data_IF_664173320897
#
_entry.id   IF_664173320897
#
_cell.length_a   1.000
_cell.length_b   1.000
_cell.length_c   1.000
_cell.angle_alpha   90.00
_cell.angle_beta   90.00
_cell.angle_gamma   90.00
#
_symmetry.space_group_name_H-M   'P 1'
#
loop_
_entity.id
_entity.type
_entity.pdbx_description
1 polymer ?
#
# COMPACT_ATOMS: atom_id res chain seq x y z
N UNK A 1 -5.95 17.93 -10.03
CA UNK A 1 -4.63 18.32 -10.07
C UNK A 1 -3.92 18.66 -11.59
N UNK A 2 -4.07 19.65 -12.03
CA UNK A 2 -3.19 20.01 -12.88
C UNK A 2 -1.74 19.56 -13.16
N UNK A 3 -1.56 18.42 -14.16
CA UNK A 3 -0.41 17.83 -14.56
C UNK A 3 0.09 16.92 -13.87
N UNK A 4 -0.68 16.06 -13.63
CA UNK A 4 -0.93 14.75 -12.52
C UNK A 4 -1.74 14.06 -12.75
N UNK A 5 -1.56 12.50 -13.44
CA UNK A 5 -1.75 11.71 -14.17
C UNK A 5 -2.24 10.57 -13.27
N UNK A 6 -3.16 9.57 -13.56
CA UNK A 6 -2.94 8.08 -12.86
C UNK A 6 -2.12 7.08 -13.88
N UNK A 7 -1.43 6.28 -13.83
CA UNK A 7 -0.27 5.64 -14.56
C UNK A 7 -0.62 4.34 -14.15
N UNK A 8 -1.14 3.17 -15.47
CA UNK A 8 -0.94 1.99 -15.92
C UNK A 8 0.61 1.27 -14.89
N UNK A 9 0.18 0.62 -14.56
CA UNK A 9 1.20 -0.44 -13.33
C UNK A 9 2.57 -0.89 -13.52
N UNK A 10 2.20 -0.66 -15.57
CA UNK A 10 3.15 -1.89 -16.01
C UNK A 10 3.99 -1.32 -17.48
N UNK A 11 3.89 -0.53 -18.27
CA UNK A 11 4.19 0.27 -18.89
C UNK A 11 4.80 1.82 -18.57
N UNK A 12 3.57 2.03 -18.45
CA UNK A 12 3.56 3.84 -17.75
C UNK A 12 3.99 3.90 -16.51
N UNK A 13 4.02 3.27 -15.84
CA UNK A 13 4.50 3.42 -14.28
C UNK A 13 6.32 3.41 -15.02
N UNK A 14 7.01 2.19 -15.23
CA UNK A 14 7.91 2.26 -15.69
C UNK A 14 8.41 2.92 -16.01
N UNK A 15 8.10 3.78 -17.03
CA UNK A 15 8.57 4.57 -18.03
C UNK A 15 8.84 5.79 -16.96
N UNK A 16 8.03 6.59 -16.74
CA UNK A 16 7.67 7.25 -15.92
C UNK A 16 8.86 7.04 -14.60
N UNK A 17 9.20 6.38 -14.07
CA UNK A 17 10.00 6.44 -13.23
C UNK A 17 11.33 6.43 -13.30
N UNK A 18 11.41 5.68 -14.75
CA UNK A 18 12.77 5.82 -15.48
C UNK A 18 13.53 7.39 -15.94
N UNK A 19 12.20 8.05 -16.17
CA UNK A 19 12.28 9.31 -16.59
C UNK A 19 12.64 10.40 -15.57
N UNK A 20 12.06 10.00 -14.44
CA UNK A 20 12.06 10.58 -12.92
C UNK A 20 13.15 9.98 -12.49
N UNK A 21 13.76 9.17 -12.13
CA UNK A 21 15.11 8.60 -12.03
C UNK A 21 16.31 9.58 -12.84
N UNK A 22 16.22 9.44 -14.34
CA UNK A 22 17.23 10.35 -14.88
C UNK A 22 17.52 11.34 -14.31
N UNK A 23 16.27 12.33 -13.84
CA UNK A 23 16.18 13.90 -13.11
C UNK A 23 16.96 13.72 -11.90
N UNK A 24 16.90 12.72 -11.26
CA UNK A 24 17.79 12.64 -9.74
C UNK A 24 16.52 12.16 -8.96
N UNK A 25 15.37 11.64 -8.88
CA UNK A 25 14.61 11.21 -8.08
C UNK A 25 14.89 9.97 -7.48
N UNK A 26 14.85 9.70 -6.40
CA UNK A 26 15.45 8.32 -6.09
C UNK A 26 14.12 7.21 -5.16
N UNK A 27 13.15 8.25 -4.58
CA UNK A 27 12.22 7.38 -4.05
C UNK A 27 10.88 7.93 -4.64
N UNK A 28 9.52 6.97 -4.82
CA UNK A 28 8.74 6.87 -5.06
C UNK A 28 7.44 5.95 -4.06
N UNK A 29 6.58 7.07 -3.87
CA UNK A 29 5.22 6.39 -3.32
C UNK A 29 4.28 6.53 -3.66
N UNK A 30 3.33 5.40 -4.03
CA UNK A 30 2.39 4.35 -4.35
C UNK A 30 1.04 4.92 -3.62
N UNK A 31 0.21 5.45 -4.30
CA UNK A 31 -1.59 5.08 -3.83
C UNK A 31 -2.30 4.80 -5.20
N UNK A 32 -2.88 3.53 -4.71
CA UNK A 32 -3.34 2.84 -6.09
C UNK A 32 -5.06 3.79 -6.22
N UNK A 33 -5.72 3.90 -7.27
CA UNK A 33 -6.88 3.96 -7.62
C UNK A 33 -7.48 2.31 -8.07
N UNK A 34 -7.83 2.06 -6.85
CA UNK A 34 -8.59 0.34 -6.98
C UNK A 34 -10.20 -0.02 -7.69
N UNK A 35 -10.17 -0.52 -8.07
CA UNK A 35 -11.70 -0.56 -8.73
C UNK A 35 -12.59 -0.80 -8.35
N UNK A 36 -13.97 0.15 -8.44
CA UNK A 36 -14.60 -0.18 -7.41
C UNK A 36 -15.50 -1.86 -7.26
N UNK A 37 -15.44 -2.83 -8.24
CA UNK A 37 -15.77 -3.94 -8.60
C UNK A 37 -14.96 -5.00 -7.12
N UNK A 38 -13.81 -4.15 -6.86
CA UNK A 38 -12.83 -4.84 -6.25
C UNK A 38 -13.44 -4.31 -4.67
N UNK A 39 -13.80 -3.35 -4.16
CA UNK A 39 -14.06 -2.68 -3.07
C UNK A 39 -14.79 -3.33 -2.27
N UNK A 40 -14.81 -3.50 -1.02
CA UNK A 40 -15.50 -4.95 -0.16
C UNK A 40 -15.50 -3.97 1.60
N UNK A 41 -16.80 -4.75 2.50
CA UNK A 41 -16.66 -3.82 3.32
C UNK A 41 -15.37 -4.13 4.41
N UNK A 42 -15.00 -4.76 3.93
CA UNK A 42 -13.35 -5.09 4.72
C UNK A 42 -12.16 -4.80 4.11
N UNK A 43 -12.58 -4.87 3.12
CA UNK A 43 -10.97 -4.58 2.36
C UNK A 43 -10.18 -5.13 1.71
N UNK A 44 -10.55 -6.71 1.71
CA UNK A 44 -9.46 -7.31 1.52
C UNK A 44 -8.45 -7.46 0.25
N UNK A 45 -8.56 -6.34 -0.76
CA UNK A 45 -7.87 -6.32 -1.92
C UNK A 45 -6.83 -5.67 -1.35
N UNK A 46 -6.61 -4.78 0.05
CA UNK A 46 -5.41 -4.23 0.14
C UNK A 46 -4.17 -5.44 0.73
N UNK A 47 -4.36 -6.22 0.83
CA UNK A 47 -3.64 -7.67 0.97
C UNK A 47 -3.37 -8.61 -0.02
N UNK A 48 -4.43 -8.15 -1.02
CA UNK A 48 -3.87 -9.06 -2.36
C UNK A 48 -2.56 -8.89 -3.10
N UNK A 49 -1.61 -10.94 -2.56
CA UNK A 49 -0.21 -10.61 -3.63
C UNK A 49 0.16 -9.63 -4.80
N UNK A 50 -1.35 -10.41 -5.71
CA UNK A 50 -1.28 -9.54 -6.79
C UNK A 50 -2.66 -8.20 -7.17
N UNK A 51 -2.44 -7.74 -5.82
CA UNK A 51 -3.19 -6.17 -6.13
C UNK A 51 -2.21 -5.15 -6.91
N UNK A 52 -3.11 -4.17 -6.87
CA UNK A 52 -1.89 -2.89 -7.92
C UNK A 52 -1.00 -2.62 -7.14
N UNK A 53 -1.18 -2.30 -5.70
CA UNK A 53 0.25 -1.99 -5.07
C UNK A 53 1.29 -2.61 -4.92
N UNK A 54 0.94 -3.86 -5.01
CA UNK A 54 1.79 -5.64 -4.98
C UNK A 54 2.44 -5.58 -6.39
N UNK A 55 1.98 -5.42 -6.91
CA UNK A 55 2.04 -5.32 -8.76
C UNK A 55 3.25 -3.68 -9.19
N UNK A 56 2.83 -3.20 -8.74
CA UNK A 56 3.54 -1.40 -9.21
C UNK A 56 5.05 -1.78 -7.75
N UNK A 57 5.20 -2.02 -6.79
CA UNK A 57 6.39 -2.69 -6.30
C UNK A 57 7.44 -3.34 -6.76
N UNK A 58 7.05 -4.56 -7.25
CA UNK A 58 7.52 -5.36 -8.21
C UNK A 58 8.26 -5.15 -9.39
N UNK A 59 7.43 -4.11 -10.63
CA UNK A 59 7.61 -3.92 -11.69
C UNK A 59 8.49 -2.62 -11.16
N UNK A 60 8.33 -1.94 -10.17
CA UNK A 60 9.42 -0.58 -9.75
C UNK A 60 10.82 -1.15 -9.55
N UNK A 61 11.03 -2.13 -8.29
CA UNK A 61 12.14 -3.12 -8.08
C UNK A 61 12.61 -3.72 -9.00
N UNK A 62 11.92 -4.23 -10.44
CA UNK A 62 12.86 -4.85 -11.09
C UNK A 62 13.33 -3.79 -12.04
N UNK A 63 12.64 -2.79 -12.31
CA UNK A 63 13.12 -1.90 -13.28
C UNK A 63 14.28 -1.13 -12.90
N UNK A 64 14.21 -0.46 -11.24
CA UNK A 64 14.57 0.31 -10.91
C UNK A 64 15.60 -0.23 -9.43
N UNK A 65 16.13 -1.28 -8.97
CA UNK A 65 16.48 -2.16 -7.72
C UNK A 65 16.97 -0.83 -6.45
N UNK A 66 17.86 -0.33 -7.19
CA UNK A 66 18.16 0.92 -6.23
C UNK A 66 16.82 2.15 -5.73
N UNK A 67 16.46 2.04 -6.41
CA UNK A 67 14.80 3.38 -5.85
C UNK A 67 14.50 2.20 -4.44
N UNK A 68 14.21 3.38 -3.86
CA UNK A 68 13.45 3.50 -2.84
C UNK A 68 11.71 3.56 -2.95
N UNK A 69 11.20 2.69 -2.83
CA UNK A 69 9.21 2.73 -2.66
C UNK A 69 8.83 2.09 -1.58
N UNK A 70 7.95 3.52 -1.70
CA UNK A 70 7.10 3.42 -0.10
C UNK A 70 5.90 2.85 -0.71
N UNK A 71 4.97 2.27 0.34
CA UNK A 71 3.58 1.84 0.16
C UNK A 71 2.57 2.30 1.32
N UNK A 72 1.55 2.84 0.86
CA UNK A 72 0.26 3.75 1.96
C UNK A 72 -0.07 1.86 2.50
N UNK A 73 -0.47 2.43 3.95
CA UNK A 73 -0.90 1.07 4.22
C UNK A 73 -2.29 1.67 5.30
N UNK A 74 -3.64 1.80 4.49
CA UNK A 74 -4.82 2.14 4.90
C UNK A 74 -5.85 1.20 3.85
N UNK A 75 -7.21 1.41 4.72
CA UNK A 75 -8.08 0.76 3.90
C UNK A 75 -8.73 1.56 3.26
N UNK A 76 -9.30 2.88 3.13
CA UNK A 76 -9.84 3.72 2.25
C UNK A 76 -10.01 3.71 0.67
N UNK A 77 -9.06 2.60 0.11
CA UNK A 77 -8.97 2.62 -1.56
C UNK A 77 -9.64 1.16 -1.45
N UNK A 78 -9.46 0.84 -0.04
CA UNK A 78 -10.27 -0.81 -0.40
C UNK A 78 -11.44 -1.09 -0.16
N UNK A 79 -12.01 -0.19 0.92
CA UNK A 79 -13.44 -0.23 1.83
C UNK A 79 -14.28 0.65 0.46
N UNK A 80 -15.87 -0.23 0.71
CA UNK A 80 -16.88 0.29 0.42
C UNK A 80 -17.19 1.60 0.10
N UNK A 81 -17.15 1.51 1.52
CA UNK A 81 -17.29 3.06 2.41
C UNK A 81 -16.42 4.05 2.41
N UNK A 82 -15.26 4.46 1.98
CA UNK A 82 -14.09 4.62 1.68
C UNK A 82 -13.28 5.02 3.24
N UNK A 83 -14.19 4.60 4.28
CA UNK A 83 -12.94 4.65 5.73
C UNK A 83 -11.71 4.15 5.68
N UNK A 84 -10.68 4.68 6.26
CA UNK A 84 -9.46 3.70 6.13
C UNK A 84 -9.37 2.50 7.30
N UNK A 85 -10.51 2.19 8.13
CA UNK A 85 -10.53 0.95 8.75
C UNK A 85 -11.94 0.93 8.83
N UNK A 86 -12.15 -0.63 8.90
CA UNK A 86 -13.20 -1.50 9.04
C UNK A 86 -14.20 -0.76 9.91
N UNK A 87 -15.31 -0.61 9.29
CA UNK A 87 -16.88 -0.04 10.21
C UNK A 87 -17.71 -1.46 10.79
N UNK A 88 -17.86 -1.35 12.07
CA UNK A 88 -18.86 -2.05 12.58
C UNK A 88 -20.06 -1.95 12.81
N UNK A 89 -21.48 -2.44 13.11
CA UNK A 89 -22.45 -2.50 12.46
C UNK A 89 -23.16 -1.48 13.15
N UNK A 90 -22.40 -1.09 14.58
CA UNK A 90 -22.75 0.57 15.13
C UNK A 90 -22.04 2.28 14.43
N UNK A 91 -21.69 1.59 13.13
CA UNK A 91 -21.10 2.52 12.53
C UNK A 91 -19.94 3.13 13.38
N UNK A 92 -18.85 2.71 13.42
CA UNK A 92 -17.51 3.17 13.75
C UNK A 92 -16.61 2.12 13.29
N UNK A 93 -15.62 2.94 13.07
CA UNK A 93 -14.51 2.24 12.65
C UNK A 93 -13.84 1.09 14.12
N UNK A 94 -13.70 -0.33 13.53
CA UNK A 94 -13.60 -0.72 14.98
C UNK A 94 -12.03 -0.98 14.83
N UNK A 95 -10.87 -0.38 15.68
CA UNK A 95 -9.98 -0.09 15.64
C UNK A 95 -9.06 -1.32 15.27
N UNK A 96 -8.92 -2.57 16.78
CA UNK A 96 -8.32 -3.55 16.33
C UNK A 96 -8.40 -4.60 15.37
N UNK A 97 -9.72 -5.14 14.89
CA UNK A 97 -10.20 -5.58 13.58
C UNK A 97 -9.43 -4.89 12.17
N UNK A 98 -9.31 -3.01 12.25
CA UNK A 98 -8.04 -2.79 11.19
C UNK A 98 -7.00 -2.69 11.46
N UNK A 99 -6.12 -3.15 12.43
CA UNK A 99 -5.33 -3.05 12.65
C UNK A 99 -4.66 -4.46 12.46
N UNK A 100 -5.29 -5.36 12.83
CA UNK A 100 -4.85 -6.80 12.30
C UNK A 100 -5.59 -7.11 10.20
N UNK A 101 -5.97 -5.81 9.80
CA UNK A 101 -6.27 -6.22 8.40
C UNK A 101 -5.02 -5.10 7.71
N UNK A 102 -4.39 -4.90 8.56
CA UNK A 102 -3.22 -3.30 8.03
C UNK A 102 -1.91 -3.99 8.12
N UNK A 103 -2.12 -4.85 9.23
CA UNK A 103 -0.71 -5.78 9.35
C UNK A 103 -0.44 -6.85 8.30
N UNK A 104 -1.70 -7.51 7.91
CA UNK A 104 -2.03 -8.22 6.54
C UNK A 104 -1.20 -7.28 5.03
N UNK A 105 -1.70 -6.37 5.00
CA UNK A 105 -1.19 -5.58 4.19
C UNK A 105 -0.21 -5.01 4.21
N UNK A 106 0.41 -4.53 5.25
CA UNK A 106 2.34 -4.04 5.79
C UNK A 106 2.75 -5.74 5.31
N UNK A 107 2.77 -6.38 5.65
CA UNK A 107 3.06 -7.88 5.00
C UNK A 107 3.35 -7.94 3.81
N UNK A 108 2.22 -8.03 3.18
CA UNK A 108 2.36 -8.27 1.64
C UNK A 108 3.01 -7.39 0.85
N UNK A 109 2.70 -5.82 1.39
CA UNK A 109 3.90 -4.98 0.73
C UNK A 109 5.11 -5.43 0.85
N UNK A 110 5.86 -6.09 2.24
CA UNK A 110 7.18 -5.74 2.22
C UNK A 110 7.67 -7.12 1.57
N UNK A 111 6.58 -8.67 1.22
CA UNK A 111 7.22 -9.62 0.66
C UNK A 111 6.92 -8.99 -0.58
N UNK A 112 6.24 -8.14 -1.68
CA UNK A 112 6.53 -7.27 -2.65
C UNK A 112 7.80 -6.90 -2.81
N UNK A 113 8.32 -6.35 -2.19
CA UNK A 113 9.48 -6.01 -2.07
C UNK A 113 9.81 -4.17 -1.68
N UNK A 114 8.43 -3.67 -1.05
CA UNK A 114 8.99 -2.56 -0.53
C UNK A 114 9.80 -2.24 0.26
N UNK A 115 10.44 -0.79 0.37
CA UNK A 115 11.61 -0.29 1.09
C UNK A 115 10.98 0.36 2.30
N UNK A 116 9.50 0.75 1.90
CA UNK A 116 8.96 1.35 3.69
C UNK A 116 7.37 0.93 3.02
N UNK A 117 6.61 0.96 4.54
CA UNK A 117 5.19 0.63 4.45
C UNK A 117 4.82 2.31 5.27
N UNK A 118 4.11 2.96 4.78
CA UNK A 118 3.58 4.01 5.49
C UNK A 118 2.29 4.08 5.94
N UNK A 119 2.24 3.47 6.79
CA UNK A 119 0.81 3.49 7.79
C UNK A 119 -0.17 5.09 8.03
N UNK A 120 -1.13 5.25 7.17
CA UNK A 120 -2.06 6.71 7.56
C UNK A 120 -3.27 6.42 7.73
N UNK A 121 -3.65 5.27 8.53
CA UNK A 121 -5.18 4.74 8.93
C UNK A 121 -5.71 5.54 10.26
N UNK A 122 -4.09 6.32 11.02
CA UNK A 122 -4.33 6.86 12.05
C UNK A 122 -5.04 6.05 13.23
N UNK A 123 -5.17 4.18 13.23
CA UNK A 123 -5.44 3.52 14.45
C UNK A 123 -4.62 3.68 15.49
N UNK A 124 -5.26 3.71 16.65
CA UNK A 124 -4.07 3.43 17.96
C UNK A 124 -3.65 2.04 18.02
N UNK A 125 -2.00 2.08 18.48
CA UNK A 125 -1.10 1.25 18.02
C UNK A 125 -0.41 0.49 17.12
N UNK A 126 -0.95 0.84 15.66
CA UNK A 126 -1.65 0.63 14.49
C UNK A 126 0.70 0.13 14.42
N UNK A 127 1.05 1.22 14.64
CA UNK A 127 2.92 1.15 14.45
C UNK A 127 3.64 0.10 14.72
N UNK A 128 3.16 -0.18 16.79
CA UNK A 128 3.93 -1.29 17.42
C UNK A 128 3.44 -2.84 16.56
N UNK A 129 1.98 -2.81 16.35
CA UNK A 129 1.53 -4.01 15.55
C UNK A 129 2.36 -3.97 13.94
N UNK A 130 2.32 -3.48 13.56
CA UNK A 130 2.81 -3.31 12.30
C UNK A 130 4.38 -3.68 12.40
N UNK A 131 4.99 -3.25 13.42
CA UNK A 131 6.42 -3.60 13.48
C UNK A 131 6.53 -4.76 13.69
N UNK A 132 6.31 -5.38 15.02
CA UNK A 132 5.56 -6.68 15.25
C UNK A 132 5.47 -7.90 14.53
N UNK A 133 5.04 -7.40 13.61
CA UNK A 133 4.58 -8.33 13.10
C UNK A 133 5.94 -8.96 11.62
N UNK A 134 6.70 -7.42 10.99
CA UNK A 134 7.28 -7.40 10.27
C UNK A 134 8.35 -8.09 11.01
N UNK A 135 9.14 -7.81 12.19
CA UNK A 135 9.73 -8.61 12.44
C UNK A 135 9.99 -9.87 12.32
N UNK A 136 8.60 -10.68 12.94
CA UNK A 136 8.28 -12.20 12.96
C UNK A 136 8.73 -12.59 11.59
N UNK A 137 8.28 -12.27 10.74
CA UNK A 137 8.17 -12.93 9.36
C UNK A 137 9.31 -12.42 8.72
N UNK A 138 10.59 -11.96 9.53
CA UNK A 138 12.01 -11.34 8.57
C UNK A 138 12.16 -10.06 8.07
N UNK A 139 11.20 -9.29 8.02
CA UNK A 139 11.51 -8.41 7.55
C UNK A 139 11.86 -7.02 8.41
N UNK A 140 13.37 -7.36 8.83
CA UNK A 140 13.84 -5.78 9.77
C UNK A 140 14.29 -4.82 9.77
N UNK A 141 14.94 -4.85 8.09
CA UNK A 141 15.08 -3.48 7.76
C UNK A 141 14.13 -2.86 6.78
#
# INVERSE_FOLDING_TARGET
MPGVCRLGWKKELVQEAREAWQAGVRHFVLFPRTDAALKTRHGEEARNPRGLVQRCVRELKEALPQSEVYTDVALDPYTSDGHDGIVDDSGRVANDATVEALIAQALSHAEAGADCVSPSDMMDGRIGAIRSALDKEGHQD
#
